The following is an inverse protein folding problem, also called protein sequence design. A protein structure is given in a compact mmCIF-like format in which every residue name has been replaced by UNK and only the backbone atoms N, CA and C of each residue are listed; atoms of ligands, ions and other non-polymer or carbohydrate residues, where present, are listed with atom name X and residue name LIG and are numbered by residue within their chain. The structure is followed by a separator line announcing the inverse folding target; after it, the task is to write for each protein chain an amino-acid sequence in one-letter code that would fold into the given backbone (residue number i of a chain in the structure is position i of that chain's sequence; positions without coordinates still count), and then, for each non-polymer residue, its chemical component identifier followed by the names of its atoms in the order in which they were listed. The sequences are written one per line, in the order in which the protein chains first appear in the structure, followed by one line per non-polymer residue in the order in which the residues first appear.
data_IF_004395267276
#
_entry.id   IF_004395267276
#
_cell.length_a   1.000
_cell.length_b   1.000
_cell.length_c   1.000
_cell.angle_alpha   90.00
_cell.angle_beta   90.00
_cell.angle_gamma   90.00
#
_symmetry.space_group_name_H-M   'P 1'
#
loop_
_entity.id
_entity.type
_entity.pdbx_description
1 polymer ?
#
# COMPACT_ATOMS: atom_id res chain seq x y z
N UNK A 1 -61.42 -23.89 14.02
CA UNK A 1 -60.81 -24.22 12.72
C UNK A 1 -60.02 -23.00 12.40
N UNK A 2 -58.83 -23.05 12.93
CA UNK A 2 -58.12 -21.52 13.11
C UNK A 2 -56.89 -22.10 12.04
N UNK A 3 -56.83 -21.58 11.35
CA UNK A 3 -55.76 -21.97 9.96
C UNK A 3 -54.38 -21.09 10.40
N UNK A 4 -53.12 -21.70 10.70
CA UNK A 4 -52.03 -20.97 10.85
C UNK A 4 -51.50 -20.89 9.41
N UNK A 5 -51.12 -19.38 9.35
CA UNK A 5 -50.47 -18.96 7.88
C UNK A 5 -49.20 -18.94 8.82
N UNK A 6 -48.53 -19.69 8.25
CA UNK A 6 -46.65 -19.89 7.97
C UNK A 6 -46.21 -19.21 6.90
N UNK A 7 -45.65 -17.74 7.87
CA UNK A 7 -45.07 -17.13 6.95
C UNK A 7 -43.62 -17.35 6.24
N UNK A 8 -43.20 -17.98 5.44
CA UNK A 8 -42.12 -18.15 5.00
C UNK A 8 -41.04 -16.81 4.72
N UNK A 9 -40.25 -15.96 5.49
CA UNK A 9 -39.22 -15.36 5.79
C UNK A 9 -38.20 -15.68 4.33
N UNK A 10 -38.26 -15.59 3.03
CA UNK A 10 -36.91 -15.78 2.17
C UNK A 10 -36.04 -14.98 3.22
N UNK A 11 -34.91 -15.45 3.30
CA UNK A 11 -33.45 -15.11 3.25
C UNK A 11 -32.90 -14.90 2.10
N UNK A 12 -32.95 -13.60 1.18
CA UNK A 12 -32.18 -13.03 0.59
C UNK A 12 -30.44 -13.46 1.12
N UNK A 13 -29.64 -14.62 0.49
CA UNK A 13 -28.77 -14.31 0.39
C UNK A 13 -27.31 -13.61 -0.18
N UNK A 14 -27.28 -12.24 0.45
CA UNK A 14 -26.17 -11.23 -0.60
C UNK A 14 -24.93 -12.48 -0.63
N UNK A 15 -24.63 -13.09 -1.58
CA UNK A 15 -23.33 -13.18 -2.31
C UNK A 15 -22.45 -12.21 -2.55
N UNK A 16 -21.83 -11.72 -1.48
CA UNK A 16 -20.62 -11.48 -1.96
C UNK A 16 -19.39 -11.60 -2.72
N UNK A 17 -19.65 -11.60 -3.97
CA UNK A 17 -18.39 -12.13 -4.95
C UNK A 17 -17.07 -11.28 -4.34
N UNK A 18 -16.31 -11.94 -4.06
CA UNK A 18 -14.96 -11.91 -3.61
C UNK A 18 -14.62 -10.09 -5.05
N UNK A 19 -13.97 -9.29 -4.23
CA UNK A 19 -13.39 -8.70 -5.08
C UNK A 19 -12.41 -9.49 -5.87
N UNK A 20 -12.26 -9.16 -7.18
CA UNK A 20 -11.26 -10.39 -8.03
C UNK A 20 -10.41 -9.00 -8.72
N UNK A 21 -8.90 -9.23 -8.06
CA UNK A 21 -7.91 -8.68 -8.64
C UNK A 21 -7.56 -8.94 -9.66
N UNK A 22 -7.48 -7.96 -10.50
CA UNK A 22 -7.40 -7.36 -11.89
C UNK A 22 -5.48 -7.83 -11.78
N UNK A 23 -5.20 -8.65 -12.22
CA UNK A 23 -3.67 -8.74 -13.50
C UNK A 23 -3.78 -7.91 -14.69
N UNK A 24 -2.30 -7.39 -14.36
CA UNK A 24 -2.19 -6.19 -15.54
C UNK A 24 -1.20 -6.87 -16.64
N UNK A 25 -2.19 -6.81 -17.79
CA UNK A 25 -1.32 -7.02 -19.01
C UNK A 25 -0.11 -5.76 -19.39
N UNK A 26 0.63 -6.72 -19.82
CA UNK A 26 1.73 -5.55 -20.57
C UNK A 26 0.78 -4.37 -21.00
N UNK A 27 1.63 -3.04 -21.09
CA UNK A 27 0.99 -2.02 -21.81
C UNK A 27 0.46 -1.44 -22.71
N UNK A 28 0.88 -2.49 -23.68
CA UNK A 28 -0.24 -2.03 -25.07
C UNK A 28 -1.38 -2.82 -25.32
N UNK A 29 -1.26 -4.06 -24.64
CA UNK A 29 -2.00 -4.62 -24.44
C UNK A 29 -3.49 -3.82 -23.14
N UNK A 30 -3.00 -3.61 -22.19
CA UNK A 30 -4.08 -2.76 -21.50
C UNK A 30 -4.45 -1.50 -22.25
N UNK A 31 -3.47 -0.97 -22.97
CA UNK A 31 -4.05 0.62 -23.58
C UNK A 31 -5.36 -0.34 -24.76
N UNK A 32 -5.31 -1.34 -25.62
CA UNK A 32 -5.93 -1.90 -26.38
C UNK A 32 -7.29 -2.29 -25.90
N UNK A 33 -6.61 -3.18 -24.53
CA UNK A 33 -8.14 -3.64 -23.42
C UNK A 33 -9.31 -2.22 -23.64
N UNK A 34 -8.36 -1.22 -22.77
CA UNK A 34 -9.23 -0.42 -22.04
C UNK A 34 -9.54 0.93 -22.92
N UNK A 35 -9.11 0.68 -24.25
CA UNK A 35 -9.46 1.65 -25.21
C UNK A 35 -8.68 3.45 -24.73
N UNK A 36 -7.68 3.70 -23.79
CA UNK A 36 -7.05 4.57 -23.07
C UNK A 36 -5.87 5.33 -24.20
N UNK A 37 -5.89 6.20 -24.07
CA UNK A 37 -4.16 6.86 -24.56
C UNK A 37 -3.48 7.32 -22.92
N UNK A 38 -2.43 7.21 -23.92
CA UNK A 38 -0.96 7.25 -22.60
C UNK A 38 -0.94 8.59 -22.69
N UNK A 39 -0.39 9.50 -21.64
CA UNK A 39 -0.41 11.00 -21.06
C UNK A 39 1.32 11.16 -20.37
N UNK A 40 1.83 12.22 -20.59
CA UNK A 40 3.15 12.48 -20.21
C UNK A 40 2.72 13.47 -18.80
N UNK A 41 3.04 13.05 -18.05
CA UNK A 41 3.49 13.49 -16.31
C UNK A 41 4.55 13.96 -16.03
N UNK A 42 5.01 15.23 -16.04
CA UNK A 42 6.25 15.62 -14.95
C UNK A 42 6.26 15.20 -13.27
N UNK A 43 6.59 14.56 -12.59
CA UNK A 43 7.11 14.57 -11.49
C UNK A 43 7.98 15.11 -10.54
N UNK A 44 8.15 15.39 -9.16
CA UNK A 44 9.61 15.25 -8.62
C UNK A 44 9.50 13.76 -8.26
N UNK A 45 10.51 13.10 -8.53
CA UNK A 45 11.09 11.67 -8.37
C UNK A 45 11.41 11.62 -7.19
N UNK A 46 10.61 10.88 -5.90
CA UNK A 46 10.49 11.26 -4.67
C UNK A 46 11.79 10.05 -4.02
N UNK A 47 11.96 8.79 -4.89
CA UNK A 47 13.04 7.97 -4.40
C UNK A 47 14.57 8.57 -4.33
N UNK A 48 14.50 9.57 -5.51
CA UNK A 48 16.31 10.02 -5.92
C UNK A 48 15.71 11.56 -5.50
N UNK A 49 15.29 12.04 -5.18
CA UNK A 49 15.24 13.28 -4.86
C UNK A 49 15.30 13.85 -2.90
N UNK A 50 15.90 14.88 -2.76
CA UNK A 50 16.64 15.29 -1.01
C UNK A 50 15.66 16.76 -1.05
N UNK A 51 16.05 17.29 0.42
CA UNK A 51 15.65 18.65 0.89
C UNK A 51 16.70 19.05 -0.34
N UNK A 52 16.33 20.27 -1.16
CA UNK A 52 17.45 21.08 -1.95
C UNK A 52 17.75 20.38 -3.31
N UNK A 53 17.62 19.40 -3.42
CA UNK A 53 17.97 18.50 -4.68
C UNK A 53 16.72 17.61 -5.46
N UNK A 54 15.81 18.40 -6.06
CA UNK A 54 14.66 17.53 -6.74
C UNK A 54 15.27 17.28 -7.95
N UNK A 55 15.43 15.96 -8.64
CA UNK A 55 15.06 15.49 -9.83
C UNK A 55 13.44 15.14 -10.10
N UNK A 56 13.50 15.81 -11.02
CA UNK A 56 12.24 15.69 -11.86
C UNK A 56 12.29 14.91 -13.41
N UNK A 57 11.21 14.25 -13.07
CA UNK A 57 11.42 12.83 -14.23
C UNK A 57 9.66 12.90 -15.15
N UNK A 58 9.73 12.92 -16.51
CA UNK A 58 8.59 13.08 -17.14
C UNK A 58 8.37 11.45 -17.11
N UNK A 59 7.32 10.78 -16.91
CA UNK A 59 6.81 9.57 -17.16
C UNK A 59 5.56 9.19 -17.69
N UNK A 60 5.57 8.26 -19.02
CA UNK A 60 4.98 7.64 -19.79
C UNK A 60 3.75 6.95 -19.20
N UNK A 61 2.39 7.04 -18.98
CA UNK A 61 1.40 6.10 -18.20
C UNK A 61 -0.09 6.73 -18.55
N UNK A 62 -1.00 5.81 -18.45
CA UNK A 62 -2.60 5.73 -17.83
C UNK A 62 -2.71 6.56 -16.87
N UNK A 63 -4.07 7.56 -16.95
CA UNK A 63 -4.20 8.42 -15.83
C UNK A 63 -5.24 7.77 -15.02
N UNK A 64 -4.85 7.46 -13.89
CA UNK A 64 -5.94 6.58 -13.21
C UNK A 64 -7.22 6.56 -12.92
N UNK A 65 -7.78 7.48 -12.51
CA UNK A 65 -9.27 7.66 -12.84
C UNK A 65 -9.96 7.08 -13.43
N UNK A 66 -9.23 7.29 -14.87
CA UNK A 66 -10.16 6.56 -15.90
C UNK A 66 -9.51 5.05 -15.95
N UNK A 67 -8.65 4.67 -15.87
CA UNK A 67 -8.71 3.45 -15.68
C UNK A 67 -8.95 2.31 -14.62
N UNK A 68 -9.10 3.09 -13.29
CA UNK A 68 -10.06 2.38 -12.40
C UNK A 68 -11.76 2.37 -12.97
N UNK A 69 -11.87 3.20 -13.55
CA UNK A 69 -13.80 3.11 -13.98
C UNK A 69 -13.65 2.40 -15.39
N UNK A 70 -12.71 1.90 -15.95
CA UNK A 70 -12.36 0.31 -16.84
C UNK A 70 -12.28 -0.46 -16.25
N UNK A 71 -11.56 -0.63 -15.10
CA UNK A 71 -11.26 -1.75 -14.35
C UNK A 71 -12.15 -2.36 -13.37
N UNK A 72 -13.19 -1.33 -13.24
CA UNK A 72 -14.16 -1.52 -11.43
C UNK A 72 -14.96 -1.15 -11.73
N UNK A 73 -15.32 -0.24 -12.70
CA UNK A 73 -16.78 0.33 -12.78
C UNK A 73 -16.61 1.34 -11.73
N UNK A 74 -17.81 1.24 -11.09
CA UNK A 74 -18.26 2.67 -10.02
C UNK A 74 -18.13 1.70 -8.52
N UNK A 75 -17.40 0.53 -8.57
CA UNK A 75 -16.97 -0.09 -7.20
C UNK A 75 -16.27 0.64 -6.74
N UNK A 76 -14.98 0.89 -7.27
CA UNK A 76 -14.16 1.94 -6.62
C UNK A 76 -14.05 3.29 -6.15
N UNK A 77 -15.33 3.60 -6.46
CA UNK A 77 -15.44 5.09 -6.23
C UNK A 77 -17.11 4.68 -4.21
N UNK A 78 -17.31 3.35 -4.22
CA UNK A 78 -17.31 2.98 -2.94
C UNK A 78 -16.97 3.88 -1.93
N UNK A 79 -17.62 4.17 -0.32
CA UNK A 79 -17.49 4.71 0.54
C UNK A 79 -16.51 3.66 1.31
N UNK A 80 -15.51 4.36 2.01
CA UNK A 80 -14.40 3.38 2.38
C UNK A 80 -14.04 2.33 1.31
N UNK A 81 -14.12 1.90 0.48
CA UNK A 81 -12.82 1.33 -0.48
C UNK A 81 -11.66 2.14 -0.67
N UNK A 82 -10.43 1.31 -0.64
CA UNK A 82 -8.92 1.38 -1.25
C UNK A 82 -8.73 0.58 -2.64
N UNK A 83 -8.10 1.24 -2.99
CA UNK A 83 -7.26 0.68 -4.59
C UNK A 83 -5.60 0.25 -3.55
N UNK A 84 -5.60 -1.38 -4.19
CA UNK A 84 -4.56 -2.22 -3.60
C UNK A 84 -3.67 -2.33 -4.84
N UNK A 85 -2.60 -2.08 -4.86
CA UNK A 85 -1.52 -2.48 -5.71
C UNK A 85 -0.32 -3.58 -5.08
N UNK A 86 -0.20 -4.39 -5.96
CA UNK A 86 0.90 -5.46 -5.52
C UNK A 86 1.84 -5.13 -6.58
N UNK A 87 2.94 -5.42 -6.17
CA UNK A 87 4.09 -5.95 -6.75
C UNK A 87 4.85 -6.95 -7.08
N UNK A 88 5.83 -7.49 -8.15
CA UNK A 88 6.11 -8.75 -8.66
C UNK A 88 7.11 -9.35 -7.72
N UNK A 89 7.72 -8.00 -6.17
CA UNK A 89 8.71 -8.78 -4.96
C UNK A 89 7.43 -9.25 -4.18
N UNK A 90 6.39 -9.10 -4.15
CA UNK A 90 5.05 -9.29 -2.98
C UNK A 90 4.76 -7.90 -2.14
N UNK A 91 5.59 -6.83 -2.67
CA UNK A 91 5.03 -5.18 -1.95
C UNK A 91 3.89 -4.87 -2.52
N UNK A 92 3.10 -4.96 -1.02
CA UNK A 92 1.74 -4.17 -1.42
C UNK A 92 0.85 -2.89 -0.73
N UNK A 93 0.80 -2.10 -1.63
CA UNK A 93 0.52 -0.53 -1.17
C UNK A 93 -0.95 -0.34 -1.24
N UNK A 94 -1.50 0.11 -0.76
CA UNK A 94 -3.31 0.27 -0.16
C UNK A 94 -3.56 2.18 -0.15
N UNK A 95 -4.24 2.66 -0.92
CA UNK A 95 -4.84 4.04 -1.07
C UNK A 95 -5.69 4.15 -1.09
N UNK A 96 -6.52 5.16 -0.02
CA UNK A 96 -7.69 5.69 -0.65
C UNK A 96 -8.41 6.30 -1.57
N UNK A 97 -9.49 5.23 -1.76
CA UNK A 97 -9.85 5.48 -3.27
C UNK A 97 -10.35 7.39 -3.16
N UNK A 98 -10.38 7.73 -2.75
CA UNK A 98 -10.65 9.32 -2.68
C UNK A 98 -9.81 10.52 -3.21
N UNK A 99 -8.54 9.93 -3.16
CA UNK A 99 -7.37 10.49 -3.94
C UNK A 99 -6.84 10.22 -5.34
N UNK A 100 -8.02 9.27 -6.14
CA UNK A 100 -7.63 9.19 -7.41
C UNK A 100 -8.58 10.16 -8.36
N UNK A 101 -8.95 11.99 -8.04
CA UNK A 101 -8.84 12.10 -8.56
C UNK A 101 -8.66 12.49 -10.06
N UNK A 102 -9.66 13.14 -11.04
CA UNK A 102 -8.71 13.48 -12.35
C UNK A 102 -7.77 14.14 -12.13
N UNK A 103 -6.57 13.54 -12.76
CA UNK A 103 -5.31 14.40 -13.53
C UNK A 103 -4.51 14.13 -11.70
N UNK A 104 -5.09 13.32 -11.06
CA UNK A 104 -3.78 13.31 -9.56
C UNK A 104 -2.92 12.25 -9.68
N UNK A 105 -2.79 11.15 -10.38
CA UNK A 105 -2.04 9.84 -10.55
C UNK A 105 -2.01 9.50 -12.01
N UNK A 106 -0.93 8.69 -12.52
CA UNK A 106 -0.93 7.76 -13.35
C UNK A 106 -0.10 6.36 -12.84
N UNK A 107 -0.21 5.61 -13.96
CA UNK A 107 -0.25 4.19 -13.69
C UNK A 107 1.08 4.60 -15.33
N UNK A 108 2.27 4.62 -14.66
CA UNK A 108 3.02 4.92 -15.42
C UNK A 108 4.17 3.34 -16.26
N UNK A 109 4.18 3.46 -17.18
CA UNK A 109 5.16 2.19 -17.86
C UNK A 109 6.13 2.44 -18.67
N UNK A 110 6.40 3.44 -18.33
CA UNK A 110 7.92 3.75 -19.04
C UNK A 110 8.41 5.34 -19.09
N UNK A 111 9.64 5.87 -18.89
CA UNK A 111 9.63 7.42 -19.48
C UNK A 111 9.97 8.18 -20.22
N UNK A 112 9.73 9.29 -20.26
CA UNK A 112 9.37 10.33 -21.44
C UNK A 112 10.42 10.24 -22.68
N UNK A 113 11.95 10.54 -22.16
CA UNK A 113 12.94 11.00 -22.20
C UNK A 113 13.72 9.53 -23.00
N UNK A 114 13.08 8.25 -23.09
CA UNK A 114 13.81 7.40 -23.70
C UNK A 114 14.81 6.84 -23.03
N UNK A 115 15.28 7.45 -21.56
CA UNK A 115 16.07 6.22 -20.82
C UNK A 115 15.58 5.23 -19.84
N UNK A 116 16.61 4.18 -19.24
CA UNK A 116 15.85 3.26 -18.58
C UNK A 116 15.09 3.95 -17.85
N UNK A 117 13.79 2.66 -17.86
CA UNK A 117 12.61 2.59 -16.69
C UNK A 117 13.22 2.07 -15.28
N UNK A 118 13.72 2.73 -14.55
CA UNK A 118 14.48 2.53 -13.68
C UNK A 118 14.62 3.70 -12.34
N UNK A 119 15.00 3.18 -11.62
CA UNK A 119 15.10 4.64 -10.17
C UNK A 119 16.29 3.85 -9.73
N UNK A 120 17.01 4.92 -8.45
CA UNK A 120 17.80 4.75 -7.55
C UNK A 120 16.89 4.65 -6.31
N UNK A 121 17.05 4.16 -5.06
CA UNK A 121 16.46 4.22 -3.50
C UNK A 121 17.91 3.80 -2.59
N UNK A 122 17.95 4.95 -2.37
CA UNK A 122 19.12 4.96 -1.82
C UNK A 122 18.80 4.65 -0.16
N UNK A 123 17.23 5.35 0.16
CA UNK A 123 16.76 4.78 1.86
C UNK A 123 16.78 2.87 1.86
N UNK A 124 16.85 2.30 0.56
CA UNK A 124 16.65 0.77 0.80
C UNK A 124 17.51 -0.24 0.37
N UNK A 125 18.61 0.75 0.20
CA UNK A 125 20.20 0.28 -0.55
C UNK A 125 20.19 -0.45 -2.15
N UNK A 126 19.27 0.23 -2.61
CA UNK A 126 18.90 -0.38 -4.01
C UNK A 126 19.31 0.60 -4.77
N UNK A 127 20.47 0.06 -6.25
CA UNK A 127 20.53 0.54 -7.06
C UNK A 127 20.14 0.43 -8.74
N UNK A 128 19.32 1.37 -9.60
CA UNK A 128 19.60 0.82 -10.64
C UNK A 128 18.19 -0.16 -11.04
N UNK A 129 17.16 0.14 -9.87
CA UNK A 129 16.07 -0.62 -9.92
C UNK A 129 15.33 -0.87 -10.89
N UNK A 130 14.36 -1.75 -11.59
CA UNK A 130 13.45 -1.38 -12.57
C UNK A 130 12.34 -0.96 -12.34
N UNK A 131 11.46 -0.24 -12.44
CA UNK A 131 9.84 0.41 -12.60
C UNK A 131 8.98 -1.00 -12.63
N UNK A 132 9.18 -1.11 -13.91
CA UNK A 132 8.64 -1.66 -15.07
C UNK A 132 7.78 -3.36 -14.07
N UNK A 133 6.46 -3.51 -14.80
CA UNK A 133 6.18 -3.36 -15.64
C UNK A 133 5.33 -1.51 -15.46
N UNK A 134 4.70 -1.54 -14.27
CA UNK A 134 3.94 -0.72 -13.77
C UNK A 134 4.19 0.16 -12.88
N UNK A 135 4.01 1.93 -12.62
CA UNK A 135 4.85 2.63 -11.21
C UNK A 135 3.93 3.75 -11.07
N UNK A 136 3.08 3.52 -9.95
CA UNK A 136 2.48 4.27 -9.82
C UNK A 136 2.96 5.92 -9.06
N UNK A 137 2.41 6.97 -9.81
CA UNK A 137 2.86 8.25 -9.72
C UNK A 137 2.00 8.98 -9.84
N UNK A 138 2.19 10.28 -8.61
CA UNK A 138 1.50 11.42 -8.43
C UNK A 138 1.66 12.88 -8.67
N UNK A 139 0.49 13.43 -9.17
CA UNK A 139 1.07 15.27 -9.51
C UNK A 139 1.49 15.98 -8.40
N UNK A 140 2.86 15.34 -7.81
CA UNK A 140 3.54 16.17 -6.77
C UNK A 140 4.16 17.73 -7.23
N UNK A 141 3.76 17.97 -8.11
CA UNK A 141 4.13 18.94 -8.70
C UNK A 141 3.22 20.11 -8.24
N UNK A 142 1.78 19.95 -8.37
CA UNK A 142 -0.08 20.48 -8.06
C UNK A 142 0.21 19.93 -6.58
N UNK A 143 0.54 18.95 -6.06
CA UNK A 143 -0.40 18.56 -4.94
C UNK A 143 1.17 18.61 -3.48
N UNK A 144 0.93 19.37 -2.97
CA UNK A 144 2.08 19.66 -1.84
C UNK A 144 1.70 18.53 -0.46
N UNK A 145 0.69 18.05 -0.43
CA UNK A 145 0.60 16.89 0.55
C UNK A 145 1.23 15.48 -0.39
N UNK A 146 1.06 15.23 -1.79
CA UNK A 146 1.70 14.19 -2.41
C UNK A 146 3.37 14.31 -2.04
N UNK A 147 3.81 15.60 -2.57
CA UNK A 147 4.86 16.39 -2.09
C UNK A 147 5.89 15.83 -0.74
N UNK A 148 5.14 16.22 0.29
CA UNK A 148 5.09 15.43 1.87
C UNK A 148 5.42 14.46 1.99
N UNK A 149 4.79 13.29 1.34
CA UNK A 149 4.55 12.07 1.82
C UNK A 149 5.71 11.37 0.94
N UNK A 150 6.70 12.00 0.83
CA UNK A 150 7.87 11.14 -0.35
C UNK A 150 7.54 10.24 -1.10
N UNK A 151 8.57 8.70 -1.03
CA UNK A 151 8.33 8.20 -1.88
C UNK A 151 6.92 6.95 -1.28
N UNK A 152 6.58 8.02 0.03
CA UNK A 152 5.32 6.66 0.68
C UNK A 152 3.84 6.50 -0.68
N UNK A 153 3.83 5.43 -0.82
CA UNK A 153 2.47 5.09 -2.11
C UNK A 153 2.70 5.32 -3.31
N UNK A 154 4.14 5.19 -3.78
CA UNK A 154 4.88 5.27 -5.00
C UNK A 154 4.91 3.77 -4.86
N UNK A 155 4.09 2.60 -5.43
CA UNK A 155 4.76 1.34 -5.69
C UNK A 155 4.97 0.98 -7.04
N UNK A 156 6.58 0.89 -7.18
CA UNK A 156 6.67 0.37 -8.90
C UNK A 156 6.99 -1.15 -9.04
N UNK A 157 7.24 -1.82 -9.99
CA UNK A 157 6.76 -3.30 -10.14
C UNK A 157 5.72 -3.89 -10.26
N UNK A 158 4.17 -2.97 -10.22
CA UNK A 158 3.21 -2.77 -10.24
C UNK A 158 2.43 -4.20 -11.38
N UNK A 159 2.50 -5.08 -10.93
CA UNK A 159 1.45 -6.37 -11.49
C UNK A 159 0.05 -6.86 -11.39
N UNK A 160 -0.74 -6.16 -10.77
CA UNK A 160 -2.08 -6.84 -10.34
C UNK A 160 -2.56 -5.50 -9.61
N UNK A 161 -4.11 -5.22 -9.66
CA UNK A 161 -4.72 -3.70 -9.18
C UNK A 161 -6.05 -4.71 -8.10
N UNK A 162 -6.57 -4.56 -7.37
CA UNK A 162 -7.49 -4.56 -6.40
C UNK A 162 -8.13 -3.93 -5.15
N UNK A 163 -9.46 -4.38 -5.04
CA UNK A 163 -9.87 -3.38 -4.27
C UNK A 163 -10.26 -3.68 -2.83
N UNK A 164 -9.94 -3.35 -1.95
CA UNK A 164 -10.15 -3.32 -0.71
C UNK A 164 -11.15 -2.35 0.11
N UNK A 165 -11.41 -2.51 1.44
CA UNK A 165 -12.69 -2.52 1.94
C UNK A 165 -12.41 -2.81 3.86
N UNK A 166 -12.61 -1.96 4.53
CA UNK A 166 -12.37 -1.88 5.84
C UNK A 166 -12.66 -3.44 6.70
N UNK A 167 -13.28 -4.62 5.93
CA UNK A 167 -13.52 -5.88 6.36
C UNK A 167 -12.55 -6.60 5.66
N UNK A 168 -11.49 -6.19 4.80
CA UNK A 168 -10.49 -7.35 4.54
C UNK A 168 -9.36 -7.02 5.36
N UNK A 169 -9.25 -5.95 6.35
CA UNK A 169 -8.60 -6.03 7.50
C UNK A 169 -8.86 -6.57 9.25
N UNK A 170 -10.23 -6.88 9.18
CA UNK A 170 -10.22 -7.44 9.94
C UNK A 170 -9.46 -8.46 10.99
N UNK A 171 -8.96 -9.11 10.43
CA UNK A 171 -8.01 -10.22 10.99
C UNK A 171 -6.44 -9.55 11.42
N UNK A 172 -6.54 -8.61 11.09
CA UNK A 172 -5.04 -7.57 11.52
C UNK A 172 -5.81 -6.73 12.37
N UNK A 173 -7.12 -6.10 12.37
CA UNK A 173 -7.38 -5.21 13.60
C UNK A 173 -7.22 -5.29 14.74
N UNK A 174 -7.10 -4.79 16.23
CA UNK A 174 -6.94 -5.05 17.53
C UNK A 174 -8.68 -5.50 17.88
N UNK A 175 -8.74 -6.25 18.98
CA UNK A 175 -9.96 -6.60 19.06
C UNK A 175 -10.65 -5.63 20.39
N UNK A 176 -9.65 -5.51 21.25
CA UNK A 176 -9.88 -4.24 22.18
C UNK A 176 -9.53 -2.72 21.21
N UNK A 177 -10.58 -2.19 22.21
CA UNK A 177 -11.19 -0.42 22.45
C UNK A 177 -9.61 0.45 22.77
N UNK A 178 -8.32 0.00 22.88
CA UNK A 178 -7.47 0.87 23.04
C UNK A 178 -7.02 1.71 21.90
N UNK A 179 -7.45 3.07 22.38
CA UNK A 179 -6.95 4.09 21.62
C UNK A 179 -5.53 4.00 20.88
N UNK A 180 -4.82 3.66 21.31
CA UNK A 180 -3.08 3.79 20.91
C UNK A 180 -2.93 2.52 20.21
N UNK A 181 -3.41 1.32 20.58
CA UNK A 181 -3.38 -0.02 20.04
C UNK A 181 -4.14 0.12 18.28
N UNK A 182 -5.06 1.24 18.37
CA UNK A 182 -5.88 1.51 16.66
C UNK A 182 -4.96 2.55 16.41
N UNK A 183 -4.23 3.52 16.52
CA UNK A 183 -3.58 4.15 16.08
C UNK A 183 -2.35 3.65 15.47
N UNK A 184 -1.58 2.42 16.71
CA UNK A 184 -0.59 1.53 15.85
C UNK A 184 -1.12 0.75 14.91
N UNK A 185 -2.26 0.14 14.84
CA UNK A 185 -2.91 -0.51 13.61
C UNK A 185 -2.98 0.31 12.32
N UNK A 186 -3.56 1.64 12.41
CA UNK A 186 -3.19 2.16 10.96
C UNK A 186 -1.93 2.79 10.86
N UNK A 187 -1.02 2.98 11.94
CA UNK A 187 0.14 3.05 11.71
C UNK A 187 0.87 1.69 11.00
N UNK A 188 0.47 0.52 11.24
CA UNK A 188 1.24 -0.68 10.63
C UNK A 188 0.66 -1.24 9.42
N UNK A 189 -0.54 -0.38 9.41
CA UNK A 189 -1.16 -0.60 7.54
C UNK A 189 -0.80 0.22 6.95
N UNK A 190 -0.35 1.27 7.43
CA UNK A 190 0.45 2.42 6.65
C UNK A 190 1.52 1.92 6.14
N UNK A 191 2.84 1.62 6.84
CA UNK A 191 4.29 1.40 6.53
C UNK A 191 4.21 -0.01 7.00
N UNK A 192 3.92 -0.93 7.78
CA UNK A 192 4.14 -2.78 7.62
C UNK A 192 3.71 -3.22 6.87
N UNK A 193 2.37 -3.31 6.80
CA UNK A 193 1.62 -3.93 5.76
C UNK A 193 2.34 -4.19 4.42
N UNK A 194 2.99 -3.39 3.71
CA UNK A 194 3.39 -2.46 2.70
C UNK A 194 4.40 -4.26 2.32
N UNK A 195 5.11 -4.44 2.81
CA UNK A 195 6.56 -5.67 3.11
C UNK A 195 6.15 -6.68 3.98
N UNK A 196 5.17 -6.42 5.10
CA UNK A 196 4.93 -6.98 5.94
C UNK A 196 3.42 -8.05 6.19
N UNK A 197 3.02 -8.94 6.82
CA UNK A 197 1.62 -9.72 7.09
C UNK A 197 2.11 -9.33 8.37
N UNK A 198 0.56 -9.03 9.17
CA UNK A 198 -0.39 -9.85 10.71
C UNK A 198 -1.30 -10.05 10.22
N UNK A 199 -1.42 -11.38 10.81
CA UNK A 199 -2.47 -12.68 10.76
C UNK A 199 -2.63 -12.53 8.93
N UNK A 200 -2.21 -13.27 8.24
CA UNK A 200 -2.03 -12.64 6.55
C UNK A 200 -2.52 -11.93 6.03
N UNK A 201 -2.82 -10.78 6.64
CA UNK A 201 -3.30 -9.37 5.51
C UNK A 201 -1.50 -9.36 5.66
N UNK A 202 -1.51 -8.39 4.69
CA UNK A 202 -0.51 -7.24 4.16
C UNK A 202 0.31 -8.23 2.90
N UNK A 203 1.42 -7.30 2.61
CA UNK A 203 2.90 -8.20 1.38
C UNK A 203 3.30 -9.03 1.83
N UNK A 204 3.80 -9.82 0.90
CA UNK A 204 4.34 -10.93 1.12
C UNK A 204 5.99 -10.76 0.67
N UNK A 205 6.35 -9.59 1.02
CA UNK A 205 8.00 -9.28 0.29
C UNK A 205 8.58 -9.79 1.35
N UNK A 206 8.08 -10.10 2.55
CA UNK A 206 9.72 -10.78 3.65
C UNK A 206 8.65 -11.73 4.20
N UNK A 207 9.30 -13.04 4.43
CA UNK A 207 8.19 -13.89 5.19
C UNK A 207 8.20 -13.98 6.31
N UNK A 208 6.70 -14.95 6.81
CA UNK A 208 6.29 -14.50 8.33
C UNK A 208 5.41 -13.37 8.38
N UNK A 209 4.74 -14.00 9.98
CA UNK A 209 3.80 -13.17 10.61
C UNK A 209 4.48 -12.00 11.64
N UNK A 210 4.46 -10.39 11.52
CA UNK A 210 5.07 -9.16 12.33
C UNK A 210 4.65 -9.87 13.41
N UNK A 211 3.92 -10.46 14.11
CA UNK A 211 3.86 -10.49 15.54
C UNK A 211 4.79 -11.58 15.93
N UNK A 212 5.12 -13.25 15.49
CA UNK A 212 5.77 -13.61 15.25
C UNK A 212 7.10 -13.10 15.53
N UNK A 213 7.37 -12.23 14.67
CA UNK A 213 8.60 -11.10 14.14
C UNK A 213 9.39 -10.97 15.40
N UNK A 214 8.20 -9.60 16.35
CA UNK A 214 8.29 -8.85 17.04
C UNK A 214 8.15 -9.28 18.32
N UNK A 215 7.56 -10.46 18.73
CA UNK A 215 7.48 -11.49 20.27
C UNK A 215 8.95 -11.67 20.68
N UNK A 216 9.58 -11.99 19.89
CA UNK A 216 11.12 -12.47 21.06
C UNK A 216 11.95 -11.03 21.42
N UNK A 217 11.45 -9.69 20.57
CA UNK A 217 12.87 -8.79 20.91
C UNK A 217 11.68 -7.76 21.77
N UNK A 218 12.84 -7.43 22.60
CA UNK A 218 11.93 -6.10 23.78
C UNK A 218 11.89 -4.90 22.91
N UNK A 219 11.24 -3.88 23.72
CA UNK A 219 10.44 -2.72 23.26
C UNK A 219 11.57 -1.81 22.54
N UNK A 220 12.99 -1.74 23.05
CA UNK A 220 13.88 -0.81 22.92
C UNK A 220 14.41 -1.82 21.19
N UNK A 221 14.49 -2.92 21.68
CA UNK A 221 15.25 -3.54 20.01
C UNK A 221 13.96 -3.10 19.04
N UNK A 222 12.61 -3.26 19.31
CA UNK A 222 11.57 -3.02 17.75
C UNK A 222 12.20 -1.83 17.81
N UNK A 223 11.71 -0.68 18.93
CA UNK A 223 11.88 0.77 18.57
C UNK A 223 13.10 1.22 17.60
N UNK A 224 14.44 0.36 17.87
CA UNK A 224 15.59 0.29 16.68
C UNK A 224 15.18 -0.10 15.73
N UNK A 225 15.09 -1.17 15.48
CA UNK A 225 14.34 -2.07 14.22
C UNK A 225 13.66 -0.92 13.30
N UNK A 226 12.53 -0.24 13.98
CA UNK A 226 11.69 0.56 13.64
C UNK A 226 12.42 1.84 13.01
N UNK A 227 12.73 2.38 14.01
CA UNK A 227 13.51 4.05 13.63
C UNK A 227 14.95 3.83 13.00
N UNK A 228 15.52 2.92 12.87
CA UNK A 228 16.86 2.77 12.45
C UNK A 228 17.36 1.61 12.65
N UNK A 229 16.79 0.98 11.34
CA UNK A 229 16.85 -0.78 10.96
C UNK A 229 18.00 -0.73 10.53
N UNK A 230 18.96 -0.30 10.00
CA UNK A 230 20.53 -0.42 9.60
C UNK A 230 21.46 -0.33 10.94
N UNK A 231 21.38 0.29 12.28
CA UNK A 231 21.86 0.14 13.60
C UNK A 231 21.75 -1.55 13.76
N UNK A 232 20.42 -2.52 13.61
CA UNK A 232 20.15 -3.57 14.00
C UNK A 232 20.83 -4.53 12.88
N UNK A 233 20.87 -4.22 11.58
CA UNK A 233 21.51 -4.99 10.28
C UNK A 233 21.37 -4.32 9.56
N UNK A 234 23.43 -4.00 8.92
CA UNK A 234 24.03 -3.18 8.05
C UNK A 234 23.41 -3.69 7.20
N UNK A 235 23.09 -2.65 5.51
CA UNK A 235 22.44 -3.63 4.47
C UNK A 235 21.12 -3.99 4.49
N UNK A 236 20.58 -3.76 5.53
CA UNK A 236 18.82 -3.90 5.43
C UNK A 236 18.07 -3.13 4.12
N UNK A 237 17.39 -3.94 3.41
CA UNK A 237 16.25 -3.22 2.94
C UNK A 237 14.97 -2.29 3.53
N UNK A 238 15.22 -2.87 4.93
CA UNK A 238 13.80 -2.21 5.73
C UNK A 238 14.30 -0.40 5.47
N UNK A 239 13.41 -0.12 4.98
CA UNK A 239 13.44 1.74 5.76
C UNK A 239 13.10 2.22 6.68
N UNK A 240 13.96 3.22 7.58
CA UNK A 240 13.45 3.45 8.62
C UNK A 240 11.71 3.94 8.68
N UNK A 241 11.14 4.28 9.89
CA UNK A 241 9.63 4.66 9.84
C UNK A 241 10.26 6.33 9.13
N UNK A 242 9.13 6.68 8.35
CA UNK A 242 9.06 7.91 7.78
C UNK A 242 10.09 9.18 8.33
N UNK A 243 11.50 9.08 7.61
CA UNK A 243 12.20 9.81 8.40
C UNK A 243 11.48 11.32 8.09
N UNK A 244 11.01 12.08 6.80
CA UNK A 244 10.56 13.06 6.83
C UNK A 244 9.19 13.76 8.44
N UNK A 245 8.73 12.89 9.17
CA UNK A 245 8.22 12.84 10.53
C UNK A 245 9.02 13.86 11.19
N UNK A 246 8.21 14.71 11.94
CA UNK A 246 8.98 15.31 13.32
C UNK A 246 9.27 14.26 14.25
N UNK A 247 9.84 14.57 14.79
CA UNK A 247 10.67 13.61 15.53
C UNK A 247 9.87 12.93 16.49
N UNK A 248 8.86 13.95 17.07
CA UNK A 248 7.96 13.69 18.26
C UNK A 248 6.76 12.83 17.58
N UNK A 249 6.79 13.19 16.10
CA UNK A 249 5.44 12.03 15.58
C UNK A 249 5.66 11.17 15.44
N UNK A 250 6.81 10.76 14.70
CA UNK A 250 7.75 9.39 14.56
C UNK A 250 7.92 8.56 15.62
N UNK A 251 8.08 9.11 16.81
CA UNK A 251 8.29 8.62 18.30
C UNK A 251 6.83 8.01 18.69
N UNK A 252 5.54 8.80 18.32
CA UNK A 252 4.72 8.75 19.17
C UNK A 252 3.99 7.39 17.68
N UNK A 253 4.20 7.65 16.64
CA UNK A 253 3.77 6.41 15.57
C UNK A 253 4.85 5.07 16.27
N UNK A 254 5.78 5.23 16.45
CA UNK A 254 6.67 3.72 16.75
C UNK A 254 5.74 3.24 18.09
N UNK A 255 6.00 3.98 18.87
CA UNK A 255 5.20 3.96 20.23
C UNK A 255 3.79 3.15 19.61
N UNK A 256 2.98 3.81 19.36
CA UNK A 256 1.39 3.04 19.31
C UNK A 256 1.81 1.78 18.14
N UNK A 257 2.76 1.69 17.48
CA UNK A 257 3.17 0.36 16.55
C UNK A 257 3.43 -0.36 17.29
N UNK A 258 4.52 -0.15 18.46
CA UNK A 258 4.91 -1.62 19.43
C UNK A 258 3.71 -1.68 20.24
N UNK A 259 3.09 -0.95 20.42
CA UNK A 259 1.93 -0.82 21.76
C UNK A 259 0.69 -2.08 20.59
N UNK A 260 0.54 -1.58 19.31
CA UNK A 260 -0.25 -2.68 18.90
C UNK A 260 -0.12 -4.36 18.65
N UNK A 261 1.30 -4.18 18.21
CA UNK A 261 2.47 -5.44 18.06
C UNK A 261 2.13 -6.15 19.17
N UNK A 262 2.04 -5.61 20.58
CA UNK A 262 1.71 -6.50 21.71
C UNK A 262 0.64 -6.74 22.31
N UNK A 263 -0.52 -5.71 21.79
CA UNK A 263 -2.04 -6.58 21.95
C UNK A 263 -2.39 -7.19 21.16
N UNK A 264 -1.63 -7.81 19.71
CA UNK A 264 -2.04 -8.85 18.92
C UNK A 264 -1.69 -10.02 19.50
N UNK A 265 -2.54 -10.84 19.53
CA UNK A 265 -2.76 -12.77 20.00
C UNK A 265 -1.81 -12.83 18.72
N UNK A 266 -0.98 -13.40 19.04
CA UNK A 266 -0.37 -14.99 17.87
C UNK A 266 -0.83 -16.23 18.09
N UNK A 267 -1.89 -16.23 17.23
CA UNK A 267 -2.12 -17.81 17.10
C UNK A 267 -0.72 -18.39 16.96
N UNK A 268 -0.53 -19.49 18.41
CA UNK A 268 0.33 -20.45 18.02
C UNK A 268 -0.26 -21.18 16.91
N UNK A 269 0.67 -21.61 15.93
CA UNK A 269 0.39 -22.49 14.67
C UNK A 269 -0.06 -23.70 14.89
N UNK A 270 -0.89 -24.39 15.85
CA UNK A 270 -1.50 -25.66 16.16
C UNK A 270 -3.24 -25.67 15.75
N UNK A 271 -3.50 -25.94 14.60
CA UNK A 271 -4.49 -26.87 14.24
C UNK A 271 -5.63 -26.52 13.10
N UNK A 272 -6.33 -27.36 12.67
CA UNK A 272 -4.82 -28.56 11.53
C UNK A 272 -5.47 -28.53 10.38
#
# INVERSE_FOLDING_TARGET
MGVFRVMLRAAVAVTTLPASAIELPPPDRLAAETGMSTQTVEVVEPHMSRPGHELRVAYRGFEMSGLLDRLFGDRWKATGTEVVFFARDGYRSSTDSRRFVPGSAWLAFGRADSKPFTVDNPGQHETGVSLGPYYLVWDNLRDSAARAQGAYGWPYQVVRIDLATPADYAAARPQDSDPVAVEGFEQVRKYCLTCHQVAGIGGGKFPGDLRQIAGPLSDRALKTWITEPQKMHPGTTMPPLNALLPEAERDRATDAIIRYLRMMPVRDGTTP
#
